data_IF_693083918943
#
_entry.id   IF_693083918943
#
_cell.length_a   1.000
_cell.length_b   1.000
_cell.length_c   1.000
_cell.angle_alpha   90.00
_cell.angle_beta   90.00
_cell.angle_gamma   90.00
#
_symmetry.space_group_name_H-M   'P 1'
#
loop_
_entity.id
_entity.type
_entity.pdbx_description
1 polymer ?
#
# COMPACT_ATOMS: atom_id res chain seq x y z
N UNK A 1 1.85 -5.00 -23.26
CA UNK A 1 2.74 -4.57 -23.15
C UNK A 1 3.03 -3.79 -22.04
N UNK A 2 4.02 -4.34 -21.33
CA UNK A 2 4.12 -3.45 -19.85
C UNK A 2 4.81 -2.25 -19.64
N UNK A 3 3.89 -0.85 -19.48
CA UNK A 3 4.43 -0.07 -19.14
C UNK A 3 5.81 0.54 -18.51
N UNK A 4 5.99 -0.16 -17.58
CA UNK A 4 7.63 -0.06 -17.64
C UNK A 4 8.81 -1.48 -17.67
N UNK A 5 8.56 -1.52 -18.94
CA UNK A 5 9.87 -2.33 -19.64
C UNK A 5 11.05 -1.39 -19.49
N UNK A 6 11.38 -1.93 -18.73
CA UNK A 6 13.28 -1.72 -18.12
C UNK A 6 13.89 -0.64 -19.22
N UNK A 7 13.88 0.77 -18.51
CA UNK A 7 14.48 1.81 -19.05
C UNK A 7 15.70 2.37 -18.23
N UNK A 8 16.65 2.08 -18.14
CA UNK A 8 17.75 2.86 -17.45
C UNK A 8 16.82 4.76 -17.53
N UNK A 9 16.97 5.72 -16.52
CA UNK A 9 16.59 6.62 -16.41
C UNK A 9 16.35 7.65 -17.93
N UNK A 10 15.13 7.29 -18.69
CA UNK A 10 14.79 8.39 -19.52
C UNK A 10 14.41 9.81 -18.93
N UNK A 11 14.51 10.58 -19.84
CA UNK A 11 14.26 11.55 -19.54
C UNK A 11 12.97 12.13 -19.87
N UNK A 12 12.31 12.52 -18.25
CA UNK A 12 10.92 12.49 -18.83
C UNK A 12 9.53 11.82 -17.62
N UNK A 13 10.84 10.96 -16.51
CA UNK A 13 10.11 10.58 -15.34
C UNK A 13 9.79 11.89 -14.05
N UNK A 14 8.91 12.39 -13.42
CA UNK A 14 8.99 13.27 -12.23
C UNK A 14 9.77 12.89 -11.08
N UNK A 15 10.95 13.63 -11.08
CA UNK A 15 12.09 12.82 -9.93
C UNK A 15 11.22 12.80 -8.40
N UNK A 16 11.13 14.01 -8.31
CA UNK A 16 10.50 14.46 -6.96
C UNK A 16 9.01 14.35 -6.75
N UNK A 17 8.58 13.11 -7.43
CA UNK A 17 7.15 13.39 -7.46
C UNK A 17 7.04 11.71 -7.04
N UNK A 18 5.51 11.83 -5.80
CA UNK A 18 5.78 10.11 -5.50
C UNK A 18 4.11 9.62 -5.63
N UNK A 19 3.81 8.32 -5.91
CA UNK A 19 2.28 8.18 -5.90
C UNK A 19 2.55 6.71 -4.87
N UNK A 20 1.79 7.40 -3.29
CA UNK A 20 1.48 6.24 -2.39
C UNK A 20 -0.11 5.61 -2.70
N UNK A 21 -0.04 4.29 -2.89
CA UNK A 21 -1.13 3.63 -2.83
C UNK A 21 -1.62 2.91 -1.88
N UNK A 22 -3.39 3.10 -1.11
CA UNK A 22 -3.64 1.77 -0.83
C UNK A 22 -4.52 0.96 -1.22
N UNK A 23 -4.12 -0.15 -1.01
CA UNK A 23 -5.18 -0.96 -1.53
C UNK A 23 -6.43 -1.27 -0.75
N UNK A 24 -7.55 -1.48 -1.22
CA UNK A 24 -8.83 -1.36 -0.49
C UNK A 24 -10.23 -1.99 -1.76
N UNK A 25 -11.71 -2.21 -0.67
CA UNK A 25 -12.72 -1.94 -1.89
C UNK A 25 -13.36 -0.87 -0.92
N UNK A 26 -13.94 -0.43 -1.76
CA UNK A 26 -14.92 1.00 -1.74
C UNK A 26 -16.50 -0.06 -1.28
N UNK A 27 -16.83 1.07 -0.36
CA UNK A 27 -18.24 0.75 0.53
C UNK A 27 -17.74 0.74 1.78
N UNK A 28 -19.11 0.95 2.72
CA UNK A 28 -19.07 1.29 3.65
C UNK A 28 -18.59 -0.14 4.82
N UNK A 29 -19.13 -1.47 4.17
CA UNK A 29 -19.40 -2.85 4.39
C UNK A 29 -17.98 -3.25 4.42
N UNK A 30 -17.06 -2.79 4.13
CA UNK A 30 -15.28 -3.19 3.75
C UNK A 30 -15.09 -2.31 4.90
N UNK A 31 -15.14 -1.18 5.13
CA UNK A 31 -14.51 -0.39 6.20
C UNK A 31 -13.78 -1.06 7.10
N UNK A 32 -14.52 -1.86 8.00
CA UNK A 32 -13.43 -2.54 9.14
C UNK A 32 -12.82 -4.22 8.64
N UNK A 33 -12.58 -4.35 7.30
CA UNK A 33 -12.07 -5.51 6.62
C UNK A 33 -10.62 -5.44 6.76
N UNK A 34 -9.94 -6.53 7.00
CA UNK A 34 -8.39 -6.77 7.37
C UNK A 34 -7.95 -6.27 5.12
N UNK A 35 -8.69 -6.71 4.05
CA UNK A 35 -8.30 -6.21 3.00
C UNK A 35 -8.48 -4.58 2.70
N UNK A 36 -9.17 -3.86 3.66
CA UNK A 36 -9.11 -2.42 3.49
C UNK A 36 -7.90 -1.98 4.51
N UNK A 37 -6.99 -2.57 4.99
CA UNK A 37 -5.78 -2.03 5.49
C UNK A 37 -4.99 -1.16 4.69
N UNK A 38 -4.92 -1.27 3.70
CA UNK A 38 -4.22 -0.06 2.70
C UNK A 38 -4.56 0.83 2.85
N UNK A 39 -5.84 0.91 2.90
CA UNK A 39 -7.01 2.19 2.94
C UNK A 39 -6.96 3.02 3.98
N UNK A 40 -6.43 2.07 5.30
CA UNK A 40 -6.93 2.93 6.56
C UNK A 40 -5.20 3.50 7.04
N UNK A 41 -4.54 2.55 6.04
CA UNK A 41 -3.04 3.25 5.76
C UNK A 41 -2.87 4.65 5.36
N UNK A 42 -3.86 4.90 4.58
CA UNK A 42 -3.73 6.06 3.29
C UNK A 42 -4.49 7.11 4.16
N UNK A 43 -5.75 6.71 4.69
CA UNK A 43 -6.02 7.80 5.91
C UNK A 43 -5.29 8.23 7.07
N UNK A 44 -4.34 7.45 7.59
CA UNK A 44 -3.71 7.77 8.63
C UNK A 44 -2.57 8.74 7.94
N UNK A 45 -1.89 8.38 6.95
CA UNK A 45 -0.92 9.27 6.20
C UNK A 45 -1.92 11.17 5.50
N UNK A 46 -2.65 10.57 5.17
CA UNK A 46 -3.64 11.85 4.70
C UNK A 46 -3.79 13.03 6.51
N UNK A 47 -4.12 12.12 7.37
CA UNK A 47 -4.54 13.20 8.16
C UNK A 47 -3.00 13.53 8.93
N UNK A 48 -1.78 12.48 9.26
CA UNK A 48 -0.63 13.30 9.59
C UNK A 48 0.28 14.35 8.64
N UNK A 49 -0.14 14.30 7.79
CA UNK A 49 0.94 15.23 6.16
C UNK A 49 -0.35 16.20 5.96
N UNK A 50 -1.61 16.13 6.60
CA UNK A 50 -2.90 17.29 5.97
C UNK A 50 -2.85 16.98 4.51
N UNK A 51 -2.88 16.04 3.83
CA UNK A 51 -2.63 15.75 2.33
C UNK A 51 -4.60 15.56 2.35
N UNK A 52 -5.36 15.93 1.87
CA UNK A 52 -6.84 15.77 1.80
C UNK A 52 -7.27 14.91 0.94
N UNK A 53 -7.97 14.11 0.82
CA UNK A 53 -8.41 12.49 -0.08
C UNK A 53 -9.59 13.30 -0.44
N UNK A 54 -9.72 14.43 -1.71
CA UNK A 54 -11.23 14.63 -2.22
C UNK A 54 -11.83 14.29 -3.54
N UNK A 55 -10.65 14.36 -4.24
CA UNK A 55 -10.77 13.91 -5.76
C UNK A 55 -11.05 13.01 -6.39
N UNK A 56 -11.83 12.77 -6.87
CA UNK A 56 -12.79 11.75 -7.44
C UNK A 56 -11.95 11.53 -9.09
N UNK A 57 -10.70 10.98 -9.17
CA UNK A 57 -9.55 10.80 -10.59
C UNK A 57 -9.43 9.30 -11.17
N UNK A 58 -9.40 8.60 -12.02
CA UNK A 58 -8.65 7.42 -12.55
C UNK A 58 -9.61 6.47 -11.76
N UNK A 59 -10.78 6.37 -11.13
CA UNK A 59 -11.06 5.16 -10.65
C UNK A 59 -10.66 5.28 -9.00
N UNK A 60 -10.21 6.47 -8.64
CA UNK A 60 -9.92 6.73 -7.34
C UNK A 60 -9.64 7.71 -6.47
N UNK A 61 -10.23 7.58 -5.44
CA UNK A 61 -10.17 8.84 -4.95
C UNK A 61 -8.85 9.66 -4.59
N UNK A 62 -8.44 10.25 -4.88
CA UNK A 62 -6.58 10.93 -4.38
C UNK A 62 -6.78 12.46 -3.84
N UNK A 63 -5.70 12.59 -3.13
CA UNK A 63 -4.90 13.59 -2.39
C UNK A 63 -4.06 14.03 -2.83
N UNK A 64 -3.46 15.31 -2.92
CA UNK A 64 -2.23 15.94 -3.41
C UNK A 64 -1.69 16.53 -2.50
N UNK A 65 -0.58 16.34 -2.17
CA UNK A 65 0.09 17.82 -1.30
C UNK A 65 1.49 17.18 -1.09
N UNK A 66 2.60 17.55 -0.66
CA UNK A 66 4.07 18.02 -0.01
C UNK A 66 4.36 16.77 1.19
N UNK A 67 5.36 16.11 0.77
CA UNK A 67 6.23 15.63 2.44
C UNK A 67 7.29 15.95 1.87
N UNK A 68 8.39 16.58 2.95
CA UNK A 68 9.57 16.66 2.80
C UNK A 68 9.86 18.13 1.28
N UNK A 69 9.11 18.56 1.41
CA UNK A 69 9.61 19.58 -0.16
C UNK A 69 8.78 18.63 -1.35
N UNK A 70 8.78 17.26 -1.63
CA UNK A 70 8.37 16.22 -2.61
C UNK A 70 6.88 16.41 -3.03
N UNK A 71 6.56 16.26 -4.09
CA UNK A 71 5.58 16.17 -4.42
C UNK A 71 4.77 14.42 -4.00
N UNK A 72 3.35 14.29 -3.43
CA UNK A 72 2.73 13.45 -3.11
C UNK A 72 1.38 13.42 -3.32
N UNK A 73 0.74 12.14 -4.22
CA UNK A 73 -0.72 11.49 -4.82
C UNK A 73 -0.70 10.24 -3.41
N UNK A 74 -1.75 11.05 -2.89
CA UNK A 74 -2.00 9.65 -1.98
C UNK A 74 -3.17 9.21 -3.10
N UNK A 75 -3.44 7.55 -3.56
CA UNK A 75 -4.16 7.60 -3.79
C UNK A 75 -5.14 6.18 -3.14
N UNK A 76 -6.71 6.20 -3.19
CA UNK A 76 -7.53 5.45 -3.09
C UNK A 76 -8.29 4.68 -3.96
N UNK A 77 -8.13 3.17 -4.80
CA UNK A 77 -8.23 2.93 -5.39
C UNK A 77 -10.00 2.96 -5.73
N UNK A 78 -11.01 3.02 -6.43
CA UNK A 78 -12.34 2.84 -6.31
C UNK A 78 -13.16 1.68 -7.04
N UNK A 79 -11.93 0.91 -7.46
CA UNK A 79 -12.25 -0.16 -8.13
C UNK A 79 -12.51 -1.44 -7.16
N UNK A 80 -13.10 -2.49 -7.43
CA UNK A 80 -12.83 -3.57 -6.42
C UNK A 80 -11.45 -3.87 -6.84
N UNK A 81 -11.06 -4.93 -5.13
CA UNK A 81 -9.73 -5.00 -5.35
C UNK A 81 -9.49 -5.82 -6.31
N UNK A 82 -9.36 -6.68 -7.40
CA UNK A 82 -9.07 -7.51 -8.75
C UNK A 82 -8.73 -6.71 -9.71
N UNK A 83 -9.18 -5.34 -9.80
CA UNK A 83 -8.96 -4.85 -10.78
C UNK A 83 -8.57 -3.08 -10.14
N UNK A 84 -7.80 -3.27 -9.18
CA UNK A 84 -6.99 -1.92 -8.74
C UNK A 84 -6.16 -1.77 -9.52
N UNK A 85 -5.57 -2.30 -10.00
CA UNK A 85 -4.13 -2.27 -11.32
C UNK A 85 -4.71 -1.01 -12.38
N UNK A 86 -5.83 -1.28 -12.57
CA UNK A 86 -6.35 -0.25 -13.62
C UNK A 86 -6.00 1.18 -13.33
N UNK A 87 -7.02 1.47 -11.99
CA UNK A 87 -6.26 2.86 -11.47
C UNK A 87 -5.22 3.02 -10.48
N UNK A 88 -4.37 2.10 -10.44
CA UNK A 88 -2.65 2.58 -10.17
C UNK A 88 -2.02 2.90 -11.50
N UNK A 89 -2.26 2.44 -12.58
CA UNK A 89 -1.69 2.46 -13.95
C UNK A 89 -2.03 4.13 -14.41
N UNK A 90 -3.42 4.27 -14.64
CA UNK A 90 -3.75 5.12 -14.50
C UNK A 90 -3.30 6.13 -13.85
N UNK A 91 -2.86 6.10 -12.65
CA UNK A 91 -2.78 7.09 -11.51
C UNK A 91 -1.16 7.37 -11.84
N UNK A 92 -0.39 6.29 -12.11
CA UNK A 92 0.87 6.24 -12.12
C UNK A 92 1.41 7.31 -13.40
N UNK A 93 0.77 7.07 -14.21
CA UNK A 93 0.96 7.29 -15.92
C UNK A 93 0.76 8.84 -15.64
N UNK A 94 -0.62 9.27 -15.54
CA UNK A 94 -1.05 10.51 -14.97
C UNK A 94 0.11 11.62 -14.60
N UNK A 95 0.62 11.27 -13.81
CA UNK A 95 1.61 11.62 -12.59
C UNK A 95 3.44 11.33 -13.01
N UNK A 96 3.71 11.01 -14.20
CA UNK A 96 4.75 10.92 -14.84
C UNK A 96 5.41 10.22 -13.93
N UNK A 97 4.90 9.13 -13.17
CA UNK A 97 6.02 8.47 -11.78
C UNK A 97 6.79 7.70 -12.32
N UNK A 98 7.72 7.52 -11.58
CA UNK A 98 9.15 6.23 -11.82
C UNK A 98 8.36 5.29 -11.21
N UNK A 99 8.72 3.83 -11.55
CA UNK A 99 8.36 2.69 -10.81
C UNK A 99 8.92 2.53 -9.47
N UNK A 100 10.24 3.58 -9.01
CA UNK A 100 11.31 3.56 -7.06
C UNK A 100 9.89 4.74 -6.93
N UNK A 101 9.05 5.63 -7.45
CA UNK A 101 8.38 6.26 -6.79
C UNK A 101 7.06 6.02 -6.50
N UNK A 102 6.67 4.94 -6.99
CA UNK A 102 5.62 4.28 -6.54
C UNK A 102 5.33 3.44 -5.70
N UNK A 103 4.82 3.40 -4.69
CA UNK A 103 4.29 2.80 -3.32
C UNK A 103 3.07 1.91 -3.04
N UNK A 104 2.99 1.11 -3.23
CA UNK A 104 1.71 0.38 -3.20
C UNK A 104 1.35 -0.22 -1.11
N UNK A 105 0.61 -0.26 -0.79
CA UNK A 105 0.03 -0.36 0.62
C UNK A 105 -0.98 -1.63 0.67
N UNK A 106 -0.67 -2.42 1.12
CA UNK A 106 -2.21 -3.78 1.17
C UNK A 106 -1.62 -4.87 2.39
N UNK A 107 -3.07 -5.47 2.62
CA UNK A 107 -2.43 -6.43 3.34
C UNK A 107 -2.01 -7.85 3.02
N UNK A 108 -1.20 -8.49 4.05
CA UNK A 108 -0.84 -9.66 2.99
C UNK A 108 -1.00 -11.00 4.98
N UNK A 109 -1.54 -11.99 4.01
CA UNK A 109 -1.40 -13.18 4.76
C UNK A 109 -0.29 -13.90 5.97
N UNK A 110 0.45 -13.86 4.44
CA UNK A 110 1.92 -14.83 5.10
C UNK A 110 2.92 -13.50 5.75
N UNK A 111 2.33 -12.44 6.50
CA UNK A 111 3.19 -12.09 7.80
C UNK A 111 2.32 -12.08 9.12
N UNK A 112 3.14 -12.52 10.18
CA UNK A 112 2.42 -11.74 11.12
C UNK A 112 1.86 -10.85 11.50
N UNK A 113 0.44 -11.21 11.90
CA UNK A 113 -0.91 -9.47 12.20
C UNK A 113 0.26 -8.61 13.16
N UNK A 114 -0.40 -7.22 12.87
CA UNK A 114 0.65 -6.01 12.82
C UNK A 114 1.86 -6.05 12.82
N UNK A 115 2.53 -7.21 11.99
CA UNK A 115 3.37 -6.11 11.25
C UNK A 115 3.77 -6.02 9.97
N UNK A 116 4.71 -4.89 9.81
CA UNK A 116 5.31 -4.52 8.24
C UNK A 116 6.01 -4.56 7.61
N UNK A 117 6.37 -5.12 5.99
CA UNK A 117 7.68 -5.71 5.38
C UNK A 117 7.74 -4.65 4.13
N UNK A 118 8.61 -3.64 4.14
CA UNK A 118 8.56 -2.54 3.34
C UNK A 118 9.72 -4.11 2.14
N UNK A 119 9.61 -3.72 0.35
CA UNK A 119 10.48 -4.61 -0.08
C UNK A 119 9.89 -3.79 -1.41
N UNK A 120 11.48 -3.31 -2.01
CA UNK A 120 11.62 -2.87 -3.30
C UNK A 120 10.92 -3.57 -4.79
N UNK A 121 10.69 -4.54 -5.01
CA UNK A 121 10.29 -5.56 -6.10
C UNK A 121 9.49 -6.57 -5.08
N UNK A 122 8.72 -7.35 -5.65
CA UNK A 122 8.53 -8.62 -5.81
C UNK A 122 7.28 -9.11 -6.34
N UNK A 123 6.98 -10.57 -6.24
CA UNK A 123 5.83 -11.03 -6.60
C UNK A 123 4.61 -10.69 -5.92
N UNK A 124 3.00 -11.25 -6.61
CA UNK A 124 2.06 -10.68 -5.95
C UNK A 124 1.52 -11.79 -4.79
N UNK A 125 1.74 -12.73 -4.37
CA UNK A 125 1.21 -13.93 -4.05
C UNK A 125 -0.17 -14.22 -4.17
N UNK A 126 -0.83 -14.49 -3.52
CA UNK A 126 -1.90 -15.11 -3.46
C UNK A 126 -3.01 -13.61 -3.10
N UNK A 127 -2.43 -11.88 -3.50
CA UNK A 127 -3.60 -10.85 -3.34
C UNK A 127 -3.80 -10.44 -4.40
N UNK A 128 -5.53 -10.62 -4.91
CA UNK A 128 -5.41 -10.04 -5.98
C UNK A 128 -5.52 -9.07 -6.61
N UNK A 129 -5.61 -7.94 -5.77
CA UNK A 129 -4.82 -6.26 -5.75
C UNK A 129 -3.81 -6.77 -6.77
N UNK A 130 -2.92 -6.95 -5.84
CA UNK A 130 -1.16 -7.21 -6.59
C UNK A 130 -1.44 -7.70 -7.56
N UNK A 131 -1.97 -8.96 -8.11
CA UNK A 131 -1.75 -9.61 -9.54
C UNK A 131 -2.50 -8.73 -10.25
N UNK A 132 -3.58 -7.92 -9.79
CA UNK A 132 -4.53 -6.90 -10.83
C UNK A 132 -3.06 -5.58 -11.10
N UNK A 133 -2.53 -5.40 -10.13
CA UNK A 133 -0.87 -4.10 -10.09
C UNK A 133 -0.48 -4.57 -10.58
N UNK A 134 0.48 -5.79 -10.78
CA UNK A 134 1.63 -6.28 -11.44
C UNK A 134 1.35 -6.94 -13.05
N UNK A 135 0.12 -6.95 -13.41
CA UNK A 135 -0.47 -7.16 -14.70
C UNK A 135 -0.80 -5.81 -15.01
N UNK A 136 -1.64 -5.16 -14.70
CA UNK A 136 -1.46 -4.04 -15.56
C UNK A 136 -0.50 -2.73 -15.76
N UNK A 137 0.59 -2.89 -15.00
CA UNK A 137 2.14 -2.39 -14.87
C UNK A 137 3.23 -2.92 -15.51
N UNK A 138 2.80 -4.66 -15.75
CA UNK A 138 3.67 -4.83 -16.63
C UNK A 138 5.00 -5.27 -16.17
N UNK A 139 5.24 -4.89 -14.99
CA UNK A 139 6.42 -5.16 -13.96
C UNK A 139 6.56 -5.08 -12.45
N UNK A 140 7.52 -5.78 -11.48
CA UNK A 140 7.21 -6.08 -10.42
C UNK A 140 8.26 -5.09 -9.47
N UNK A 141 8.74 -4.26 -10.37
CA UNK A 141 9.68 -3.24 -9.67
C UNK A 141 9.57 -1.98 -9.12
N UNK A 142 8.53 -1.97 -8.37
CA UNK A 142 7.83 -1.15 -7.62
C UNK A 142 7.62 -1.25 -5.98
N UNK A 143 8.18 -0.50 -4.98
CA UNK A 143 8.34 -0.29 -3.95
C UNK A 143 6.39 -0.89 -3.60
N UNK A 144 6.76 -1.40 -2.32
CA UNK A 144 5.94 -2.00 -1.68
C UNK A 144 5.46 -1.71 0.11
N UNK A 145 4.73 -1.81 1.10
CA UNK A 145 4.52 -1.72 2.20
C UNK A 145 3.76 -3.13 2.38
N UNK A 146 3.91 -3.90 2.79
CA UNK A 146 2.85 -5.49 3.43
C UNK A 146 2.59 -4.77 4.62
N UNK A 147 1.08 -5.22 4.92
CA UNK A 147 0.73 -5.30 6.45
C UNK A 147 0.42 -6.65 6.70
N UNK A 148 1.16 -7.27 7.86
CA UNK A 148 0.56 -8.49 8.14
C UNK A 148 -0.66 -8.82 8.60
N UNK A 149 -1.43 -9.57 8.36
CA UNK A 149 -2.61 -9.49 8.93
C UNK A 149 -2.87 -11.21 9.54
N UNK A 150 -2.43 -11.96 9.17
CA UNK A 150 -1.89 -13.00 9.81
C UNK A 150 -2.34 -14.29 9.36
N UNK A 151 -1.73 -15.57 9.16
CA UNK A 151 -2.87 -16.47 7.97
C UNK A 151 -4.08 -16.79 8.36
N UNK A 152 -4.81 -17.49 7.67
CA UNK A 152 -6.19 -18.13 7.99
C UNK A 152 -6.17 -18.98 8.31
N UNK A 153 -6.82 -19.55 10.03
CA UNK A 153 -7.15 -20.48 10.83
C UNK A 153 -7.14 -21.55 10.05
N UNK A 154 -7.06 -22.82 10.27
CA UNK A 154 -7.07 -24.30 9.68
C UNK A 154 -8.71 -24.70 9.63
N UNK A 155 -9.18 -24.30 8.34
CA UNK A 155 -10.04 -24.59 7.99
C UNK A 155 -11.00 -23.05 7.41
N UNK A 156 -10.46 -22.38 7.81
CA UNK A 156 -10.80 -20.94 7.14
C UNK A 156 -10.79 -20.70 6.04
N UNK A 157 -11.67 -20.55 5.17
CA UNK A 157 -11.32 -19.56 3.80
C UNK A 157 -10.97 -18.57 3.75
N UNK A 158 -9.86 -18.45 2.95
CA UNK A 158 -8.70 -16.93 2.49
C UNK A 158 -9.67 -15.99 2.51
N UNK A 159 -10.52 -16.09 1.69
CA UNK A 159 -11.37 -14.93 1.09
C UNK A 159 -11.88 -14.66 2.36
N UNK A 160 -12.81 -15.17 3.10
CA UNK A 160 -13.77 -14.54 4.12
C UNK A 160 -12.50 -14.01 5.33
N UNK A 161 -11.20 -14.95 5.27
CA UNK A 161 -10.70 -14.28 6.60
C UNK A 161 -10.06 -12.83 5.67
N UNK A 162 -9.98 -12.17 4.80
CA UNK A 162 -9.57 -10.69 4.40
C UNK A 162 -10.71 -10.00 4.18
N UNK A 163 -12.18 -10.55 3.90
CA UNK A 163 -13.32 -9.64 3.59
C UNK A 163 -14.41 -9.25 4.62
N UNK A 164 -13.73 -10.41 6.00
CA UNK A 164 -14.45 -10.78 7.17
C UNK A 164 -14.16 -9.47 7.76
N UNK A 165 -15.02 -9.19 8.86
CA UNK A 165 -14.75 -7.67 9.82
C UNK A 165 -13.97 -8.61 10.87
N UNK A 166 -12.74 -7.56 11.08
CA UNK A 166 -11.80 -7.44 12.09
C UNK A 166 -12.08 -7.49 13.40
N UNK A 167 -12.07 -8.75 13.66
CA UNK A 167 -12.17 -8.83 15.28
C UNK A 167 -12.59 -7.95 16.47
N UNK A 168 -12.76 -7.35 17.44
CA UNK A 168 -12.29 -6.49 18.40
C UNK A 168 -11.30 -6.42 19.23
N UNK A 169 -10.71 -7.95 19.23
CA UNK A 169 -9.34 -8.22 19.72
C UNK A 169 -8.19 -7.93 18.84
N UNK A 170 -8.59 -7.93 17.98
CA UNK A 170 -7.20 -7.42 16.66
C UNK A 170 -7.74 -5.91 16.28
N UNK A 171 -8.42 -5.37 16.32
CA UNK A 171 -8.70 -3.93 15.38
C UNK A 171 -7.77 -3.13 15.98
N UNK A 172 -6.88 -2.85 17.48
CA UNK A 172 -6.02 -2.03 17.88
C UNK A 172 -4.77 -2.28 17.27
N UNK A 173 -4.13 -3.97 17.54
CA UNK A 173 -2.82 -4.20 16.78
C UNK A 173 -3.07 -3.07 15.00
N UNK A 174 -3.93 -4.14 14.14
CA UNK A 174 -4.53 -3.67 12.85
C UNK A 174 -4.32 -1.71 12.57
N UNK A 175 -4.64 -1.59 13.53
CA UNK A 175 -4.55 -0.21 13.37
C UNK A 175 -3.22 0.67 14.34
N UNK A 176 -2.41 0.00 14.83
CA UNK A 176 -1.10 0.42 14.86
C UNK A 176 -0.22 0.39 13.65
N UNK A 177 -0.52 -1.07 13.04
CA UNK A 177 0.07 -1.74 11.87
C UNK A 177 -0.15 -0.71 10.64
N UNK A 178 -1.67 -0.23 10.46
CA UNK A 178 -1.64 0.86 9.51
C UNK A 178 -0.86 2.16 9.87
N UNK A 179 -0.77 2.31 10.81
CA UNK A 179 0.01 3.93 11.30
C UNK A 179 1.25 3.51 10.95
N UNK A 180 1.81 2.47 11.13
CA UNK A 180 3.61 1.72 11.12
C UNK A 180 3.36 2.29 9.49
N UNK A 181 2.42 2.01 8.84
CA UNK A 181 2.93 1.29 7.38
C UNK A 181 2.26 2.93 6.89
N UNK A 182 2.07 3.90 7.43
CA UNK A 182 1.37 5.32 7.31
C UNK A 182 3.39 5.80 7.48
N UNK A 183 3.63 5.80 8.57
CA UNK A 183 5.39 5.94 8.69
C UNK A 183 6.36 5.68 8.07
N UNK A 184 6.22 4.16 7.30
CA UNK A 184 7.01 4.01 6.61
C UNK A 184 7.00 4.54 5.10
N UNK A 185 5.57 4.54 4.50
CA UNK A 185 5.15 5.38 3.37
C UNK A 185 6.12 6.68 3.69
N UNK A 186 6.12 7.59 4.20
CA UNK A 186 6.15 9.04 4.83
C UNK A 186 7.98 8.99 4.44
N UNK A 187 8.31 8.04 5.75
CA UNK A 187 9.81 7.27 5.29
C UNK A 187 10.68 7.07 4.20
N UNK A 188 9.69 6.53 3.34
CA UNK A 188 10.37 6.03 1.60
C UNK A 188 10.51 7.31 1.22
N UNK A 189 9.56 8.11 1.59
CA UNK A 189 9.54 9.92 0.39
C UNK A 189 10.93 10.35 1.30
N UNK A 190 10.96 10.79 2.49
CA UNK A 190 11.87 11.63 3.31
C UNK A 190 13.32 10.96 3.17
N UNK A 191 13.79 9.81 3.30
CA UNK A 191 15.25 9.49 3.97
C UNK A 191 15.24 8.60 2.74
N UNK A 192 14.24 7.56 1.56
CA UNK A 192 14.64 7.07 0.77
C UNK A 192 14.22 5.44 1.48
N UNK A 193 14.14 4.25 0.31
CA UNK A 193 13.56 2.94 0.41
C UNK A 193 14.27 2.53 1.28
N UNK A 194 15.80 2.30 1.26
CA UNK A 194 16.31 1.60 2.09
C UNK A 194 16.93 1.86 4.05
N UNK A 195 16.84 3.14 3.73
CA UNK A 195 16.84 3.83 5.03
C UNK A 195 15.26 3.29 6.16
N UNK A 196 14.23 3.44 5.17
CA UNK A 196 13.17 3.40 5.52
C UNK A 196 12.95 1.70 6.39
N UNK A 197 13.54 0.69 4.88
CA UNK A 197 13.53 -0.85 5.11
C UNK A 197 14.32 -0.92 6.62
N UNK A 198 15.24 -0.37 6.96
CA UNK A 198 16.50 -0.46 8.23
C UNK A 198 15.53 -0.57 9.22
N UNK A 199 14.93 0.69 8.97
CA UNK A 199 13.76 1.42 10.42
C UNK A 199 12.86 0.34 10.64
N UNK A 200 11.82 0.01 9.32
CA UNK A 200 10.78 -0.40 9.94
C UNK A 200 10.81 -2.00 9.31
N UNK A 201 11.78 -2.84 9.23
CA UNK A 201 11.42 -4.31 8.66
C UNK A 201 12.12 -5.16 9.95
N UNK A 202 11.65 -4.60 10.93
CA UNK A 202 12.45 -5.11 12.46
C UNK A 202 11.28 -6.39 12.39
N UNK A 203 11.72 -7.41 12.81
CA UNK A 203 11.15 -9.15 13.58
C UNK A 203 10.20 -8.53 14.29
N UNK A 204 9.11 -8.40 14.53
CA UNK A 204 8.42 -8.29 16.06
C UNK A 204 9.03 -9.45 16.69
N UNK A 205 10.12 -8.76 17.69
CA UNK A 205 10.52 -10.01 18.70
C UNK A 205 9.30 -9.78 19.59
N UNK A 206 8.83 -10.82 19.68
CA UNK A 206 8.37 -11.79 20.58
C UNK A 206 8.58 -11.05 22.03
N UNK A 207 8.46 -10.47 22.79
CA UNK A 207 8.51 -9.81 24.07
C UNK A 207 8.15 -11.32 25.18
N UNK A 208 8.73 -12.44 25.12
CA UNK A 208 8.71 -12.87 26.28
C UNK A 208 9.04 -12.44 27.88
N UNK A 209 7.59 -11.68 28.37
CA UNK A 209 7.58 -11.42 29.23
C UNK A 209 7.36 -12.81 30.14
N UNK A 210 8.64 -13.18 30.96
CA UNK A 210 8.89 -13.89 32.10
C UNK A 210 7.88 -13.34 33.25
#
# INVERSE_FOLDING_TARGET
MGFFRRQKSEPGFAKDTYVIVGLGNPGKEYADTRHNMGYKAIDVLSSDENIEIRRNKFHSLIGQGRIAGKKVILVKPETYMNRSGIAVRKSAMYFNVAPENLIVIYDDIDLPSGSIRIRKSGGAGTHNGMKSVVEQLGTKDFVRIRIGVGAAEAGEDLVNRVIGEVPASERELLQKAAAEAAAAGKDIVTIGVDNAMNRHNHVATEKNDN
#
